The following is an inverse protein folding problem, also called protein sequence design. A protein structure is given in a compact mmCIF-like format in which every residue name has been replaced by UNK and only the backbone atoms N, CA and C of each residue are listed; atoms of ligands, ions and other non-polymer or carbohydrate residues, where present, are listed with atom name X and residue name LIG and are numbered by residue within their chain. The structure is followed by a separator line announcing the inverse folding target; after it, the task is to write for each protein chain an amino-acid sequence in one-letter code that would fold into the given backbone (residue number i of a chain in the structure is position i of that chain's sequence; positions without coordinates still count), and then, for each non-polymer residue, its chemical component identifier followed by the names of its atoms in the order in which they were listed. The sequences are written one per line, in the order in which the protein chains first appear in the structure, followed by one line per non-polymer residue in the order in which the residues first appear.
data_IF_509069194223
#
_entry.id   IF_509069194223
#
_cell.length_a   1.000
_cell.length_b   1.000
_cell.length_c   1.000
_cell.angle_alpha   90.00
_cell.angle_beta   90.00
_cell.angle_gamma   90.00
#
_symmetry.space_group_name_H-M   'P 1'
#
loop_
_entity.id
_entity.type
_entity.pdbx_description
1 polymer ?
#
# COMPACT_ATOMS: atom_id res chain seq x y z
N UNK A 1 -1.13 11.90 16.43
CA UNK A 1 -1.28 10.60 17.06
C UNK A 1 -0.01 10.66 17.94
N UNK A 2 -0.27 9.26 19.46
CA UNK A 2 0.87 9.86 20.14
C UNK A 2 2.31 9.64 20.01
N UNK A 3 2.08 8.47 18.52
CA UNK A 3 4.02 8.24 18.12
C UNK A 3 4.28 8.65 17.17
N UNK A 4 3.66 10.08 16.58
CA UNK A 4 4.43 11.00 15.80
C UNK A 4 5.69 12.00 15.67
N UNK A 5 6.73 11.38 14.85
CA UNK A 5 7.67 11.84 14.92
C UNK A 5 8.65 10.73 15.55
N UNK A 6 7.97 9.59 16.14
CA UNK A 6 9.07 9.04 17.39
C UNK A 6 9.33 7.52 16.99
N UNK A 7 10.26 7.67 15.96
CA UNK A 7 10.80 6.45 15.16
C UNK A 7 11.10 5.57 16.49
N UNK A 8 11.95 5.60 17.17
CA UNK A 8 12.08 3.98 17.92
C UNK A 8 11.07 3.50 18.63
N UNK A 9 10.19 4.75 19.11
CA UNK A 9 8.83 3.96 20.06
C UNK A 9 7.77 3.21 19.34
N UNK A 10 8.11 3.61 17.66
CA UNK A 10 7.11 2.85 16.65
C UNK A 10 7.96 1.55 15.88
N UNK A 11 9.39 1.33 16.36
CA UNK A 11 10.14 0.47 16.24
C UNK A 11 9.45 -0.73 17.62
N UNK A 12 9.73 -0.29 18.96
CA UNK A 12 9.33 -1.37 19.77
C UNK A 12 8.17 -1.12 19.80
N UNK A 13 6.97 -0.54 19.67
CA UNK A 13 5.72 -1.04 19.38
C UNK A 13 5.61 -2.27 18.54
N UNK A 14 6.04 -1.97 17.35
CA UNK A 14 6.06 -2.87 16.07
C UNK A 14 6.70 -3.90 16.00
N UNK A 15 7.64 -4.14 17.28
CA UNK A 15 8.58 -5.88 17.11
C UNK A 15 7.75 -6.09 18.49
N UNK A 16 6.98 -5.66 19.10
CA UNK A 16 6.06 -6.35 19.97
C UNK A 16 5.02 -7.19 18.99
N UNK A 17 4.86 -8.72 18.47
CA UNK A 17 4.22 -9.51 18.32
C UNK A 17 3.21 -9.51 18.75
N UNK A 18 2.67 -9.51 20.12
CA UNK A 18 1.39 -9.83 21.15
C UNK A 18 0.69 -8.37 20.99
N UNK A 19 1.65 -7.25 21.18
CA UNK A 19 0.84 -5.87 20.99
C UNK A 19 0.22 -5.37 19.93
N UNK A 20 0.80 -5.79 18.30
CA UNK A 20 0.45 -5.78 17.18
C UNK A 20 -0.64 -7.23 16.92
N UNK A 21 -0.50 -7.96 17.45
CA UNK A 21 -1.74 -9.01 16.94
C UNK A 21 -3.01 -8.47 18.04
N UNK A 22 -2.76 -8.20 19.18
CA UNK A 22 -3.81 -7.20 19.97
C UNK A 22 -4.55 -5.99 18.74
N UNK A 23 -3.51 -5.18 18.49
CA UNK A 23 -4.09 -3.92 18.01
C UNK A 23 -4.64 -4.08 16.85
N UNK A 24 -3.98 -5.22 15.70
CA UNK A 24 -5.32 -5.96 14.61
C UNK A 24 -6.35 -6.31 15.12
N UNK A 25 -6.54 -7.43 16.71
CA UNK A 25 -7.88 -7.70 16.65
C UNK A 25 -8.76 -5.94 16.89
N UNK A 26 -8.34 -5.20 17.89
CA UNK A 26 -8.92 -3.63 17.81
C UNK A 26 -9.29 -2.87 16.87
N UNK A 27 -8.28 -3.27 15.48
CA UNK A 27 -9.04 -2.96 14.21
C UNK A 27 -10.48 -3.46 13.71
N UNK A 28 -10.65 -4.91 13.97
CA UNK A 28 -11.75 -5.08 13.77
C UNK A 28 -12.76 -5.82 14.64
N UNK A 29 -12.96 -4.41 15.91
CA UNK A 29 -14.22 -4.71 17.03
C UNK A 29 -14.89 -3.33 16.11
N UNK A 30 -16.38 -4.69 16.28
CA UNK A 30 -17.54 -3.38 15.44
C UNK A 30 -18.63 -2.96 16.25
N UNK A 31 -18.04 -3.42 17.80
CA UNK A 31 -19.14 -2.74 18.83
C UNK A 31 -18.58 -1.26 19.01
N UNK A 32 -17.28 -1.02 19.11
CA UNK A 32 -16.65 0.20 19.27
C UNK A 32 -16.17 0.95 18.18
N UNK A 33 -16.47 1.95 17.40
CA UNK A 33 -16.47 2.73 16.29
C UNK A 33 -14.44 3.40 17.26
N UNK A 34 -15.06 4.06 17.96
CA UNK A 34 -13.53 4.96 18.40
C UNK A 34 -12.23 4.40 18.29
N UNK A 35 -12.68 2.77 18.74
CA UNK A 35 -11.26 2.03 19.13
C UNK A 35 -11.17 1.21 17.93
N UNK A 36 -11.63 0.91 16.97
CA UNK A 36 -11.88 0.13 16.10
C UNK A 36 -10.94 1.82 15.21
N UNK A 37 -11.11 3.15 15.06
CA UNK A 37 -10.72 4.15 14.33
C UNK A 37 -9.24 4.46 14.45
N UNK A 38 -9.14 4.44 16.24
CA UNK A 38 -7.78 4.96 16.82
C UNK A 38 -6.84 3.94 16.72
N UNK A 39 -7.63 2.36 16.38
CA UNK A 39 -6.34 1.33 16.51
C UNK A 39 -6.11 1.17 15.01
N UNK A 40 -6.44 1.34 13.98
CA UNK A 40 -6.18 1.04 12.55
C UNK A 40 -5.45 2.55 12.27
N UNK A 41 -5.57 3.60 12.88
CA UNK A 41 -4.37 4.25 12.94
C UNK A 41 -3.20 4.23 13.41
N UNK A 42 -3.36 3.84 14.78
CA UNK A 42 -2.39 3.57 15.15
C UNK A 42 -1.20 2.69 14.39
N UNK A 43 -2.08 1.41 13.67
CA UNK A 43 -1.43 0.48 12.52
C UNK A 43 -0.49 1.52 11.54
N UNK A 44 -1.47 2.51 11.14
CA UNK A 44 -0.97 3.03 9.68
C UNK A 44 0.42 3.92 10.31
N UNK A 45 0.36 4.77 11.88
CA UNK A 45 1.40 5.42 12.22
C UNK A 45 2.51 4.83 12.32
N UNK A 46 2.08 3.13 13.04
CA UNK A 46 3.59 2.84 13.07
C UNK A 46 4.54 2.16 12.32
N UNK A 47 3.62 1.68 11.10
CA UNK A 47 4.39 1.83 9.29
C UNK A 47 4.87 3.03 9.66
N UNK A 48 4.68 4.35 9.07
CA UNK A 48 4.73 5.71 8.89
C UNK A 48 6.38 5.84 9.62
N UNK A 49 6.10 5.75 10.95
CA UNK A 49 7.09 6.23 11.71
C UNK A 49 8.30 5.49 11.98
N UNK A 50 7.96 4.09 12.30
CA UNK A 50 9.24 2.99 12.35
C UNK A 50 10.09 2.98 10.87
N UNK A 51 9.38 3.20 9.49
CA UNK A 51 9.90 2.56 8.37
C UNK A 51 10.80 1.44 8.13
N UNK A 52 10.41 0.74 9.27
CA UNK A 52 11.25 -0.45 9.63
C UNK A 52 10.52 -1.86 8.46
N UNK A 53 11.22 -2.47 7.52
CA UNK A 53 10.84 -3.60 7.26
C UNK A 53 10.36 -4.67 8.20
N UNK A 54 11.08 -5.26 9.14
CA UNK A 54 10.80 -5.91 10.49
C UNK A 54 9.10 -5.44 11.00
N UNK A 55 9.10 -4.80 11.18
CA UNK A 55 7.59 -4.03 11.81
C UNK A 55 6.58 -4.19 11.18
N UNK A 56 6.99 -3.70 9.16
CA UNK A 56 5.52 -4.20 8.48
C UNK A 56 5.45 -5.81 8.31
N UNK A 57 6.84 -6.13 8.70
CA UNK A 57 6.32 -7.82 8.34
C UNK A 57 5.41 -8.54 9.52
N UNK A 58 5.60 -8.12 10.57
CA UNK A 58 4.77 -8.27 11.95
C UNK A 58 3.81 -8.15 11.46
N UNK A 59 3.20 -6.48 11.03
CA UNK A 59 2.03 -5.73 10.69
C UNK A 59 0.86 -7.24 9.60
N UNK A 60 2.00 -7.35 8.68
CA UNK A 60 1.19 -8.38 7.63
C UNK A 60 1.37 -9.65 7.74
N UNK A 61 1.81 -10.48 9.34
CA UNK A 61 1.55 -11.78 9.34
C UNK A 61 0.39 -11.50 10.37
N UNK A 62 0.06 -10.30 11.04
CA UNK A 62 -0.75 -10.29 12.06
C UNK A 62 -2.53 -10.14 11.48
N UNK A 63 -2.69 -10.15 10.10
CA UNK A 63 -3.28 -9.52 9.05
C UNK A 63 -3.99 -8.11 9.08
N UNK A 64 -2.93 -7.72 8.98
CA UNK A 64 -3.23 -5.91 9.50
C UNK A 64 -3.57 -5.27 8.45
N UNK A 65 -3.04 -5.76 7.23
CA UNK A 65 -2.62 -5.03 5.61
C UNK A 65 -4.39 -4.68 5.08
N UNK A 66 -5.40 -5.49 5.62
CA UNK A 66 -6.81 -5.31 5.18
C UNK A 66 -7.50 -4.31 5.82
N UNK A 67 -6.98 -4.20 6.78
CA UNK A 67 -7.64 -2.77 7.91
C UNK A 67 -6.95 -0.84 7.27
N UNK A 68 -6.08 -1.64 6.61
CA UNK A 68 -4.93 -0.11 5.50
C UNK A 68 -5.84 0.07 4.81
N UNK A 69 -6.47 -1.14 3.77
CA UNK A 69 -6.75 -0.90 2.64
C UNK A 69 -8.59 -0.03 2.67
N UNK A 70 -9.08 -0.48 3.77
CA UNK A 70 -10.32 -0.10 4.29
C UNK A 70 -10.31 0.90 4.75
N UNK A 71 -8.89 1.45 5.61
CA UNK A 71 -8.99 2.76 6.04
C UNK A 71 -8.43 4.11 4.96
N UNK A 72 -8.07 3.59 3.77
CA UNK A 72 -7.79 4.18 2.95
C UNK A 72 -9.35 4.71 2.08
N UNK A 73 -10.31 3.91 2.38
CA UNK A 73 -11.77 4.87 1.83
C UNK A 73 -12.29 4.74 2.72
N UNK A 74 -12.11 5.52 3.94
CA UNK A 74 -12.34 6.30 5.38
C UNK A 74 -13.38 7.32 4.88
N UNK A 75 -14.61 8.09 5.51
CA UNK A 75 -14.86 9.25 5.37
C UNK A 75 -14.05 10.34 5.83
N UNK A 76 -13.08 9.75 6.80
CA UNK A 76 -12.26 10.88 7.36
C UNK A 76 -10.94 11.10 6.52
N UNK A 77 -10.80 12.21 5.78
CA UNK A 77 -9.52 12.16 4.41
C UNK A 77 -8.37 12.28 5.70
N UNK A 78 -7.84 12.68 7.09
CA UNK A 78 -6.91 12.32 7.46
C UNK A 78 -6.77 10.75 7.26
N UNK A 79 -7.67 9.52 7.92
CA UNK A 79 -7.53 8.15 8.07
C UNK A 79 -7.29 7.84 6.71
N UNK A 80 -7.68 8.20 5.61
CA UNK A 80 -7.04 8.20 3.98
C UNK A 80 -6.00 8.15 3.84
N UNK A 81 -5.42 9.47 4.07
CA UNK A 81 -4.01 9.89 4.23
C UNK A 81 -2.77 9.00 4.71
N UNK A 82 -3.30 8.95 5.95
CA UNK A 82 -2.76 7.95 6.63
C UNK A 82 -1.90 6.26 6.91
N UNK A 83 -3.53 5.88 6.08
CA UNK A 83 -3.42 4.63 5.36
C UNK A 83 -2.48 4.59 3.82
N UNK A 84 -3.05 5.52 3.10
CA UNK A 84 -2.04 5.58 1.57
C UNK A 84 -0.92 5.70 1.51
N UNK A 85 -0.26 6.33 2.80
CA UNK A 85 1.32 7.21 2.98
C UNK A 85 1.71 5.24 4.07
N UNK A 86 1.35 4.84 4.63
CA UNK A 86 1.78 3.58 5.28
C UNK A 86 1.69 2.38 4.26
N UNK A 87 0.39 2.14 3.14
CA UNK A 87 0.65 1.08 2.32
C UNK A 87 1.62 1.61 1.07
N UNK A 88 1.81 2.58 0.55
CA UNK A 88 2.55 3.44 -0.18
C UNK A 88 4.00 3.01 0.62
N UNK A 89 4.34 3.02 1.61
CA UNK A 89 5.77 2.03 2.46
C UNK A 89 6.25 0.85 2.51
N UNK A 90 4.55 -0.05 2.80
CA UNK A 90 4.40 -1.34 2.30
C UNK A 90 5.03 -1.72 0.85
N UNK A 91 4.56 -1.23 0.19
CA UNK A 91 4.13 -1.61 -1.46
C UNK A 91 6.12 -1.39 -2.01
N UNK A 92 6.66 -0.57 -1.32
CA UNK A 92 7.71 0.20 -1.86
C UNK A 92 8.90 0.03 -0.86
N UNK A 93 8.75 -1.23 -0.40
CA UNK A 93 9.70 -1.48 1.09
C UNK A 93 9.63 -2.90 0.31
N UNK A 94 10.89 -3.96 0.74
CA UNK A 94 11.26 -5.66 0.77
C UNK A 94 9.92 -6.52 1.17
N UNK A 95 9.09 -5.68 1.97
CA UNK A 95 7.92 -6.18 2.33
C UNK A 95 6.79 -6.99 1.40
N UNK A 96 6.84 -6.75 0.37
CA UNK A 96 5.75 -6.54 -0.84
C UNK A 96 5.45 -7.99 -1.12
N UNK A 97 6.82 -8.64 -1.41
CA UNK A 97 5.80 -10.21 -1.48
C UNK A 97 5.00 -11.06 -0.28
N UNK A 98 5.52 -10.82 1.06
CA UNK A 98 4.69 -11.06 2.07
C UNK A 98 3.55 -10.90 2.67
N UNK A 99 3.67 -9.52 1.70
CA UNK A 99 2.20 -8.18 1.94
C UNK A 99 1.58 -8.74 0.10
N UNK A 100 1.79 -9.44 -0.74
CA UNK A 100 1.49 -9.51 -2.16
C UNK A 100 -0.29 -10.51 -1.95
N UNK A 101 -0.02 -11.21 -1.26
CA UNK A 101 -1.15 -12.00 -1.23
C UNK A 101 -2.53 -10.96 -0.66
N UNK A 102 -2.04 -10.14 0.68
CA UNK A 102 -3.25 -9.99 1.68
C UNK A 102 -3.42 -8.46 0.81
N UNK A 103 -3.13 -7.63 0.04
CA UNK A 103 -2.99 -6.72 -0.57
C UNK A 103 -4.14 -7.18 -1.70
N UNK A 104 -3.76 -8.17 -2.42
CA UNK A 104 -5.02 -8.85 -3.15
C UNK A 104 -6.39 -9.39 -2.63
N UNK A 105 -6.08 -9.62 -1.65
CA UNK A 105 -7.29 -10.29 -1.14
C UNK A 105 -8.21 -9.39 -0.22
N UNK A 106 -7.78 -7.82 -0.22
CA UNK A 106 -7.94 -6.64 0.27
C UNK A 106 -8.42 -5.71 -0.57
N UNK A 107 -8.55 -6.03 -2.20
CA UNK A 107 -8.91 -5.27 -2.91
C UNK A 107 -8.28 -4.03 -3.26
N UNK A 108 -6.71 -3.78 -3.31
CA UNK A 108 -6.22 -2.93 -3.30
C UNK A 108 -6.24 -1.85 -4.13
N UNK A 109 -6.25 -2.99 -5.53
CA UNK A 109 -6.34 -2.24 -6.76
C UNK A 109 -7.76 -1.73 -7.46
N UNK A 110 -8.84 -2.62 -6.74
CA UNK A 110 -10.25 -1.81 -6.82
C UNK A 110 -10.28 -0.37 -5.93
N UNK A 111 -9.70 -0.79 -5.00
CA UNK A 111 -9.81 0.74 -3.77
C UNK A 111 -8.97 1.97 -4.33
N UNK A 112 -8.27 1.81 -5.47
CA UNK A 112 -7.07 2.65 -6.03
C UNK A 112 -7.57 3.20 -7.38
N UNK A 113 -8.93 2.13 -8.30
CA UNK A 113 -9.61 2.39 -8.94
C UNK A 113 -10.54 3.68 -8.60
N UNK A 114 -11.24 3.11 -7.91
CA UNK A 114 -12.54 4.03 -7.20
C UNK A 114 -11.85 5.46 -7.01
N UNK A 115 -10.73 5.36 -6.01
CA UNK A 115 -10.39 6.75 -5.27
C UNK A 115 -9.72 7.45 -6.91
N UNK A 116 -9.19 7.17 -7.72
CA UNK A 116 -8.69 8.38 -8.47
C UNK A 116 -10.28 8.57 -9.80
N UNK A 117 -11.00 7.73 -9.89
CA UNK A 117 -12.33 7.37 -10.37
C UNK A 117 -13.17 8.62 -9.93
N UNK A 118 -13.18 9.29 -8.45
CA UNK A 118 -14.20 9.62 -7.89
C UNK A 118 -13.89 11.01 -7.75
N UNK A 119 -15.01 11.78 -8.31
CA UNK A 119 -14.90 12.91 -8.57
C UNK A 119 -15.12 13.79 -7.52
N UNK A 120 -15.44 13.10 -5.93
CA UNK A 120 -15.51 13.79 -4.66
C UNK A 120 -14.14 13.27 -3.80
N UNK A 121 -12.99 13.22 -4.43
CA UNK A 121 -11.29 12.33 -3.61
C UNK A 121 -11.10 14.24 -3.65
N UNK A 122 -10.45 14.30 -2.93
CA UNK A 122 -9.75 15.72 -2.53
C UNK A 122 -8.44 15.11 -3.28
N UNK A 123 -8.09 16.69 -3.92
CA UNK A 123 -6.62 16.74 -5.22
C UNK A 123 -5.44 15.82 -4.36
N UNK A 124 -4.88 16.45 -2.48
CA UNK A 124 -3.92 15.19 -1.84
C UNK A 124 -4.06 14.25 -2.08
N UNK A 125 -5.20 13.15 -2.05
CA UNK A 125 -5.83 12.13 -1.69
C UNK A 125 -5.35 11.29 -3.75
N UNK A 126 -5.67 12.03 -3.85
CA UNK A 126 -5.70 11.68 -5.97
C UNK A 126 -4.32 11.51 -5.70
N UNK A 127 -3.23 12.56 -5.61
CA UNK A 127 -2.03 12.56 -5.59
C UNK A 127 -1.16 11.35 -4.90
N UNK A 128 -1.26 11.63 -3.53
CA UNK A 128 -1.11 9.90 -2.70
C UNK A 128 -1.80 8.60 -3.06
N UNK A 129 -2.42 8.45 -4.09
CA UNK A 129 -2.83 7.32 -4.54
C UNK A 129 -2.74 6.97 -5.70
N UNK A 130 -1.88 7.70 -6.56
CA UNK A 130 -1.42 8.25 -7.86
C UNK A 130 0.24 7.37 -7.45
N UNK A 131 0.78 7.98 -6.42
CA UNK A 131 2.02 7.81 -5.61
C UNK A 131 1.94 6.41 -5.41
N UNK A 132 1.12 5.94 -4.63
CA UNK A 132 0.91 4.83 -4.39
C UNK A 132 0.82 3.83 -5.34
N UNK A 133 0.32 4.27 -6.29
CA UNK A 133 0.00 3.41 -7.65
C UNK A 133 0.85 3.15 -8.30
N UNK A 134 2.12 4.35 -8.25
CA UNK A 134 3.45 4.41 -9.05
C UNK A 134 4.40 3.64 -8.42
N UNK A 135 4.42 3.43 -6.85
CA UNK A 135 5.14 2.75 -6.06
C UNK A 135 5.07 1.30 -6.29
N UNK A 136 3.42 0.94 -6.79
CA UNK A 136 3.39 -0.68 -7.23
C UNK A 136 3.69 -0.81 -8.48
N UNK A 137 3.53 -0.49 -9.35
CA UNK A 137 4.19 -0.23 -10.65
C UNK A 137 5.63 -0.63 -10.71
N UNK A 138 6.08 0.02 -9.54
CA UNK A 138 7.90 -0.18 -9.71
C UNK A 138 8.66 -1.27 -9.39
N UNK A 139 7.43 -1.30 -8.06
CA UNK A 139 7.51 -2.56 -7.39
C UNK A 139 7.75 -3.78 -8.16
N UNK A 140 6.29 -3.93 -8.90
CA UNK A 140 6.38 -5.32 -9.61
C UNK A 140 7.28 -5.27 -11.14
N UNK A 141 7.48 -3.84 -11.72
CA UNK A 141 8.42 -4.16 -12.66
C UNK A 141 9.91 -4.59 -12.83
N UNK A 142 10.50 -4.15 -11.51
CA UNK A 142 12.00 -4.20 -11.47
C UNK A 142 12.46 -5.23 -10.84
N UNK A 143 11.65 -6.30 -10.57
CA UNK A 143 11.87 -7.62 -9.51
C UNK A 143 12.31 -8.84 -11.11
N UNK A 144 13.61 -9.17 -11.85
CA UNK A 144 13.41 -10.46 -12.20
C UNK A 144 13.16 -11.56 -11.10
N UNK A 145 12.16 -12.52 -12.04
CA UNK A 145 11.77 -13.82 -10.74
C UNK A 145 12.80 -14.23 -10.18
N UNK A 146 12.71 -13.81 -8.99
CA UNK A 146 14.16 -13.87 -7.72
C UNK A 146 13.84 -15.76 -8.02
N UNK A 147 14.79 -16.75 -8.23
CA UNK A 147 15.00 -17.75 -7.57
C UNK A 147 14.96 -17.69 -6.58
N UNK A 148 14.07 -18.16 -5.57
CA UNK A 148 14.34 -17.93 -4.18
C UNK A 148 15.12 -18.78 -3.53
N UNK A 149 16.01 -18.42 -2.72
CA UNK A 149 17.56 -18.62 -2.01
C UNK A 149 16.56 -20.28 -0.70
N UNK A 150 15.38 -20.54 -1.13
CA UNK A 150 14.63 -20.97 -0.54
C UNK A 150 14.06 -22.48 -1.07
N UNK A 151 14.98 -23.54 -1.70
CA UNK A 151 14.99 -24.34 -2.97
C UNK A 151 13.62 -25.44 -2.60
N UNK A 152 12.15 -24.76 -1.88
CA UNK A 152 11.65 -25.40 -0.99
C UNK A 152 10.54 -24.98 -2.06
N UNK A 153 10.35 -23.40 -1.82
CA UNK A 153 8.92 -22.92 -2.26
C UNK A 153 9.37 -22.32 -3.79
N UNK A 154 10.53 -22.15 -4.40
CA UNK A 154 10.74 -22.37 -5.56
C UNK A 154 10.23 -23.16 -6.63
N UNK A 155 9.81 -24.32 -6.19
CA UNK A 155 9.47 -25.37 -6.81
C UNK A 155 7.44 -25.32 -6.89
N UNK A 156 7.07 -24.39 -6.56
CA UNK A 156 5.69 -24.05 -7.09
C UNK A 156 5.54 -22.97 -8.18
N UNK A 157 6.28 -21.74 -8.35
CA UNK A 157 6.32 -20.76 -8.78
C UNK A 157 5.26 -19.75 -8.29
N UNK A 158 4.47 -19.96 -7.39
CA UNK A 158 3.05 -19.56 -7.46
C UNK A 158 3.35 -18.15 -6.70
N UNK A 159 4.70 -17.43 -6.31
CA UNK A 159 5.07 -16.06 -5.51
C UNK A 159 5.14 -15.29 -6.86
N UNK A 160 6.39 -15.11 -8.02
CA UNK A 160 6.61 -14.87 -8.58
C UNK A 160 5.17 -14.34 -9.90
N UNK A 161 3.81 -15.36 -9.57
CA UNK A 161 2.27 -15.86 -9.92
C UNK A 161 1.90 -14.14 -9.32
N UNK A 162 2.20 -14.08 -8.31
CA UNK A 162 1.46 -13.20 -7.65
C UNK A 162 1.61 -11.88 -7.87
N UNK A 163 2.84 -11.14 -7.88
CA UNK A 163 3.49 -9.74 -8.35
C UNK A 163 2.64 -9.57 -10.11
N UNK A 164 3.28 -10.49 -10.88
CA UNK A 164 2.65 -10.17 -11.75
C UNK A 164 0.98 -10.65 -12.52
N UNK A 165 0.67 -11.19 -11.09
CA UNK A 165 -1.20 -10.87 -11.55
C UNK A 165 -1.23 -9.24 -10.75
N UNK A 166 -0.46 -9.11 -9.79
CA UNK A 166 -1.65 -7.59 -9.56
C UNK A 166 -0.68 -6.30 -10.40
N UNK A 167 0.40 -6.74 -11.39
CA UNK A 167 0.53 -5.54 -12.43
C UNK A 167 -0.61 -5.88 -13.47
N UNK A 168 -1.23 -6.84 -13.69
CA UNK A 168 -2.21 -7.36 -14.69
C UNK A 168 -3.22 -6.83 -14.38
N UNK A 169 -3.80 -6.76 -13.03
CA UNK A 169 -5.05 -6.35 -12.89
C UNK A 169 -4.55 -4.67 -12.86
N UNK A 170 -4.10 -4.32 -12.17
CA UNK A 170 -4.06 -2.77 -12.82
C UNK A 170 -3.57 -2.08 -14.03
N UNK A 171 -2.79 -3.12 -15.07
CA UNK A 171 -3.36 -2.93 -16.19
C UNK A 171 -5.07 -3.08 -16.93
N UNK A 172 -5.95 -3.82 -16.29
CA UNK A 172 -7.02 -4.11 -16.39
C UNK A 172 -8.10 -3.21 -15.74
N UNK A 173 -7.91 -2.71 -14.63
CA UNK A 173 -8.56 -1.90 -13.71
C UNK A 173 -8.22 -0.32 -14.58
N UNK A 174 -7.76 -0.34 -15.82
CA UNK A 174 -7.89 1.33 -16.42
C UNK A 174 -7.15 2.42 -15.97
N UNK A 175 -6.12 1.83 -14.85
CA UNK A 175 -5.16 2.91 -14.07
C UNK A 175 -4.11 3.45 -14.99
N UNK A 176 -3.80 3.05 -16.59
CA UNK A 176 -3.20 4.22 -17.19
C UNK A 176 -3.53 5.09 -18.16
N UNK A 177 -5.20 4.93 -18.01
CA UNK A 177 -6.34 5.71 -19.17
C UNK A 177 -6.95 6.89 -17.78
N UNK A 178 -6.95 6.68 -16.11
CA UNK A 178 -7.12 7.67 -15.11
C UNK A 178 -5.65 8.44 -15.22
N UNK A 179 -4.54 7.48 -15.42
CA UNK A 179 -3.58 8.71 -14.98
C UNK A 179 -3.12 9.77 -16.16
N UNK A 180 -3.99 9.10 -17.10
CA UNK A 180 -3.37 9.86 -18.57
C UNK A 180 -4.68 11.21 -18.22
N UNK A 181 -5.79 10.74 -17.91
CA UNK A 181 -7.02 11.72 -18.11
C UNK A 181 -6.68 13.19 -16.57
N UNK A 182 -5.97 12.35 -15.92
CA UNK A 182 -5.40 12.92 -14.28
C UNK A 182 -4.50 13.79 -14.97
N UNK A 183 -3.18 13.56 -15.46
CA UNK A 183 -2.10 14.75 -15.98
C UNK A 183 -2.79 15.92 -16.54
N UNK A 184 -4.31 16.45 -16.76
CA UNK A 184 -4.34 17.16 -16.95
C UNK A 184 -5.78 18.61 -16.20
N UNK A 185 -5.23 17.71 -14.90
CA UNK A 185 -6.03 17.95 -13.65
C UNK A 185 -5.90 19.32 -13.55
N UNK A 186 -6.54 20.31 -12.27
CA UNK A 186 -6.51 21.71 -12.07
C UNK A 186 -5.53 21.96 -11.20
N UNK A 187 -5.22 20.98 -10.09
CA UNK A 187 -4.39 20.74 -9.09
C UNK A 187 -3.11 19.92 -9.70
N UNK A 188 -2.12 20.98 -8.95
CA UNK A 188 -0.87 20.68 -9.66
C UNK A 188 0.07 19.36 -9.17
N UNK A 189 -0.02 19.45 -7.55
CA UNK A 189 0.29 17.97 -7.33
C UNK A 189 -0.26 16.93 -8.05
N UNK A 190 -1.55 16.98 -8.37
CA UNK A 190 -2.16 15.63 -8.96
C UNK A 190 -1.71 15.13 -10.41
N UNK A 191 -1.47 16.58 -11.24
CA UNK A 191 -0.59 16.52 -12.56
C UNK A 191 0.61 15.80 -12.59
N UNK A 192 1.25 16.74 -11.77
CA UNK A 192 2.99 15.87 -11.56
C UNK A 192 3.31 14.73 -10.76
N UNK A 193 1.89 14.05 -10.04
CA UNK A 193 1.80 12.25 -9.55
C UNK A 193 1.34 11.74 -10.54
N UNK A 194 0.55 12.23 -11.41
CA UNK A 194 0.29 11.42 -12.63
C UNK A 194 1.28 11.52 -14.02
N UNK A 195 1.72 12.24 -14.00
CA UNK A 195 2.65 12.56 -15.44
C UNK A 195 4.23 11.52 -14.64
N UNK A 196 4.16 11.64 -13.07
CA UNK A 196 5.58 10.75 -12.69
C UNK A 196 4.79 9.33 -12.96
N UNK A 197 3.20 8.95 -12.80
CA UNK A 197 3.07 7.26 -13.09
C UNK A 197 3.07 7.17 -14.49
N UNK A 198 2.53 7.96 -15.55
CA UNK A 198 2.89 7.75 -17.22
C UNK A 198 4.10 7.30 -17.55
N UNK A 199 4.67 7.91 -16.50
CA UNK A 199 6.37 7.93 -16.83
C UNK A 199 6.91 6.28 -16.90
N UNK A 200 6.59 5.88 -15.57
CA UNK A 200 6.96 4.52 -15.07
C UNK A 200 5.95 3.18 -16.07
N UNK A 201 4.89 3.73 -16.48
CA UNK A 201 3.97 3.11 -16.99
C UNK A 201 4.39 3.04 -18.34
N UNK A 202 5.03 3.81 -18.82
CA UNK A 202 5.60 3.77 -20.41
C UNK A 202 7.20 3.30 -20.43
N UNK A 203 7.87 3.67 -19.69
CA UNK A 203 9.09 3.32 -19.59
C UNK A 203 9.65 1.63 -19.53
N UNK A 204 8.58 0.94 -19.47
CA UNK A 204 8.46 -0.45 -19.71
C UNK A 204 9.49 -1.58 -18.34
N UNK A 205 9.89 -2.19 -18.69
CA UNK A 205 10.98 -3.37 -17.75
C UNK A 205 12.05 -2.57 -18.32
N UNK A 206 13.27 -2.13 -18.19
CA UNK A 206 14.40 -1.87 -19.08
C UNK A 206 15.25 -3.47 -19.20
N UNK A 207 15.30 -3.80 -20.48
CA UNK A 207 15.92 -4.70 -20.96
C UNK A 207 17.50 -4.31 -20.58
N UNK A 208 17.84 -4.24 -19.38
CA UNK A 208 19.60 -3.96 -19.27
C UNK A 208 20.08 -5.49 -19.69
N UNK A 209 20.50 -4.72 -21.09
CA UNK A 209 21.98 -5.69 -21.76
C UNK A 209 22.71 -6.16 -20.74
#
# INVERSE_FOLDING_TARGET
MLIDGQDETAKVLGRDKEFISRLVEWCGVEEHAGVKGEATRLLAWIIKNSKNAEVMKNIVRADGVQYLVTMATSEHYLMQNEALIALTLIVGSSVLDEAAMALKEAELIEVIANLLKSQQTLPNIIANTLSLTRALVMAVSHRPPQLAQCTLLACTGMLSNMQSNLREELMCAGIPDLAKQLSSHENEDVRNAAEMLINVLEEGPSVER
#
